data_IF_594004810492
#
_entry.id   IF_594004810492
#
_cell.length_a   1.000
_cell.length_b   1.000
_cell.length_c   1.000
_cell.angle_alpha   90.00
_cell.angle_beta   90.00
_cell.angle_gamma   90.00
#
_symmetry.space_group_name_H-M   'P 1'
#
loop_
_entity.id
_entity.type
_entity.pdbx_description
1 polymer ?
#
# COMPACT_ATOMS: atom_id res chain seq x y z
N UNK A 1 60.61 -22.48 -10.64
CA UNK A 1 60.87 -22.46 -8.87
C UNK A 1 60.08 -23.70 -8.35
N UNK A 2 60.70 -24.56 -7.60
CA UNK A 2 60.16 -26.14 -7.74
C UNK A 2 59.22 -26.16 -6.11
N UNK A 3 58.32 -27.04 -6.41
CA UNK A 3 58.56 -27.76 -4.77
C UNK A 3 57.91 -29.38 -5.06
N UNK A 4 59.35 -29.91 -4.85
CA UNK A 4 59.26 -31.31 -4.86
C UNK A 4 57.91 -32.04 -4.11
N UNK A 5 57.14 -33.10 -4.38
CA UNK A 5 56.59 -34.35 -4.43
C UNK A 5 57.35 -35.36 -3.68
N UNK A 6 58.23 -35.13 -2.65
CA UNK A 6 58.44 -35.97 -1.46
C UNK A 6 57.62 -36.94 -0.89
N UNK A 7 57.03 -38.10 -1.54
CA UNK A 7 56.63 -39.52 -0.69
C UNK A 7 57.27 -39.58 0.38
N UNK A 8 56.58 -39.45 1.75
CA UNK A 8 56.99 -39.29 2.71
C UNK A 8 56.30 -40.80 3.60
N UNK A 9 56.98 -41.84 3.53
CA UNK A 9 56.15 -43.39 3.97
C UNK A 9 55.98 -42.91 5.40
N UNK A 10 55.02 -41.99 5.85
CA UNK A 10 54.97 -41.61 7.41
C UNK A 10 53.68 -41.45 7.70
N UNK A 11 52.97 -42.88 8.28
CA UNK A 11 51.33 -43.12 8.91
C UNK A 11 51.47 -41.71 9.81
N UNK A 12 50.86 -40.77 9.23
CA UNK A 12 49.91 -39.53 9.96
C UNK A 12 48.64 -39.91 9.21
N UNK A 13 47.64 -40.49 10.21
CA UNK A 13 46.44 -40.15 9.42
C UNK A 13 45.77 -38.20 9.26
N UNK A 14 46.29 -37.86 8.30
CA UNK A 14 46.10 -36.43 7.75
C UNK A 14 44.95 -36.57 6.63
N UNK A 15 43.56 -37.04 7.58
CA UNK A 15 42.16 -36.84 6.54
C UNK A 15 42.76 -35.13 5.62
N UNK A 16 42.69 -35.54 4.16
CA UNK A 16 42.60 -34.44 3.43
C UNK A 16 41.25 -33.23 4.09
N UNK A 17 41.69 -32.18 4.55
CA UNK A 17 40.42 -31.71 5.27
C UNK A 17 39.98 -31.35 3.76
N UNK A 18 38.31 -31.45 3.82
CA UNK A 18 37.86 -31.46 2.82
C UNK A 18 37.72 -30.07 2.64
N UNK A 19 38.44 -29.93 1.22
CA UNK A 19 38.75 -28.20 0.53
C UNK A 19 37.43 -27.72 0.98
N UNK A 20 37.96 -26.20 1.36
CA UNK A 20 36.82 -25.32 1.24
C UNK A 20 36.67 -24.70 -0.07
N UNK A 21 35.27 -24.92 -0.56
CA UNK A 21 34.57 -24.22 -1.88
C UNK A 21 35.85 -22.97 -2.36
N UNK A 22 36.03 -23.00 -3.68
CA UNK A 22 36.96 -22.15 -3.81
C UNK A 22 36.22 -20.22 -3.83
N UNK A 23 36.97 -19.61 -3.25
CA UNK A 23 35.72 -18.17 -2.90
C UNK A 23 35.40 -18.09 -4.65
N UNK A 24 33.87 -18.04 -4.43
CA UNK A 24 33.49 -17.31 -5.80
C UNK A 24 32.77 -16.22 -5.91
N UNK A 25 33.72 -15.38 -6.68
CA UNK A 25 33.06 -14.13 -6.81
C UNK A 25 31.60 -14.08 -6.74
N UNK A 26 30.98 -13.53 -5.48
CA UNK A 26 29.37 -13.32 -5.27
C UNK A 26 28.50 -12.79 -6.25
N UNK A 27 29.47 -11.52 -7.03
CA UNK A 27 29.04 -10.58 -7.63
C UNK A 27 28.56 -11.18 -9.47
N UNK A 28 29.72 -12.26 -9.67
CA UNK A 28 30.10 -12.71 -10.54
C UNK A 28 28.77 -14.00 -11.08
N UNK A 29 28.68 -14.87 -9.88
CA UNK A 29 27.73 -15.92 -9.88
C UNK A 29 26.20 -15.40 -10.06
N UNK A 30 26.03 -14.24 -9.09
CA UNK A 30 24.96 -13.80 -9.50
C UNK A 30 24.42 -12.60 -10.65
N UNK A 31 24.95 -12.51 -11.60
CA UNK A 31 25.28 -11.81 -12.69
C UNK A 31 24.44 -12.59 -13.91
N UNK A 32 24.83 -14.18 -13.68
CA UNK A 32 24.72 -14.95 -14.85
C UNK A 32 23.21 -15.28 -14.44
N UNK A 33 22.77 -15.38 -13.33
CA UNK A 33 21.49 -16.03 -13.04
C UNK A 33 20.26 -15.18 -13.52
N UNK A 34 20.35 -13.45 -13.58
CA UNK A 34 19.34 -12.56 -13.43
C UNK A 34 18.40 -12.65 -14.63
N UNK A 35 18.64 -13.44 -15.84
CA UNK A 35 17.10 -13.99 -16.63
C UNK A 35 16.58 -14.70 -16.56
N UNK A 36 16.62 -15.95 -15.52
CA UNK A 36 15.87 -16.74 -15.16
C UNK A 36 14.91 -16.14 -13.51
N UNK A 37 15.65 -15.29 -13.37
CA UNK A 37 14.97 -14.79 -11.80
C UNK A 37 14.15 -13.51 -12.49
N UNK A 38 13.10 -13.55 -11.65
CA UNK A 38 11.98 -12.44 -11.14
C UNK A 38 12.44 -11.18 -10.84
N UNK A 39 11.97 -10.42 -11.92
CA UNK A 39 12.32 -8.31 -11.66
C UNK A 39 12.26 -7.79 -10.21
N UNK A 40 13.09 -7.39 -9.46
CA UNK A 40 12.69 -7.12 -8.09
C UNK A 40 12.13 -6.17 -8.58
N UNK A 41 10.65 -6.52 -6.96
CA UNK A 41 9.57 -5.34 -6.71
C UNK A 41 10.39 -4.47 -5.88
N UNK A 42 10.24 -2.90 -6.36
CA UNK A 42 10.74 -1.94 -6.01
C UNK A 42 9.27 -1.30 -5.11
N UNK A 43 8.29 -2.05 -4.89
CA UNK A 43 7.39 -1.03 -4.38
C UNK A 43 7.54 -1.14 -2.77
N UNK A 44 7.58 -0.26 -1.98
CA UNK A 44 7.70 -0.48 -0.71
C UNK A 44 6.30 -0.37 -0.29
N UNK A 45 5.54 -1.36 0.05
CA UNK A 45 3.83 -1.11 0.85
C UNK A 45 3.96 -0.81 1.90
N UNK A 46 3.85 1.07 2.26
CA UNK A 46 3.38 1.32 3.53
C UNK A 46 2.34 1.33 4.11
N UNK A 47 2.30 0.87 5.35
CA UNK A 47 1.14 1.18 6.20
C UNK A 47 0.37 2.03 5.96
N UNK A 48 -1.23 1.69 5.52
CA UNK A 48 -2.23 2.36 4.97
C UNK A 48 -3.00 2.72 6.51
N UNK A 49 -3.20 4.20 7.45
CA UNK A 49 -3.79 4.41 8.11
C UNK A 49 -5.71 4.20 7.61
N UNK A 50 -6.26 3.26 8.54
CA UNK A 50 -7.98 3.67 8.35
C UNK A 50 -8.32 4.66 8.61
N UNK A 51 -8.94 5.82 7.66
CA UNK A 51 -9.45 6.37 7.68
C UNK A 51 -10.91 6.38 8.24
N UNK A 52 -11.68 7.46 9.04
CA UNK A 52 -13.11 7.18 9.40
C UNK A 52 -13.88 7.50 8.05
N UNK A 53 -14.84 6.98 7.71
CA UNK A 53 -15.90 6.91 6.50
C UNK A 53 -16.87 7.90 6.80
N UNK A 54 -17.41 8.18 7.83
CA UNK A 54 -18.35 8.94 8.44
C UNK A 54 -17.88 10.09 8.28
N UNK A 55 -16.54 10.47 8.66
CA UNK A 55 -16.14 11.81 8.79
C UNK A 55 -15.50 12.19 7.34
N UNK A 56 -15.00 11.10 6.77
CA UNK A 56 -14.09 11.66 5.63
C UNK A 56 -14.59 11.31 4.68
N UNK A 57 -15.15 12.43 3.56
CA UNK A 57 -16.10 12.05 2.34
C UNK A 57 -15.60 11.34 1.11
N UNK A 58 -14.25 11.87 0.71
CA UNK A 58 -13.46 11.20 -0.11
C UNK A 58 -13.13 9.54 -0.31
N UNK A 59 -13.11 8.75 1.33
CA UNK A 59 -12.99 7.53 1.63
C UNK A 59 -14.42 6.82 1.11
N UNK A 60 -15.44 7.46 2.03
CA UNK A 60 -16.75 7.07 1.86
C UNK A 60 -17.05 7.06 0.12
N UNK A 61 -16.67 7.85 -0.70
CA UNK A 61 -16.99 7.60 -2.09
C UNK A 61 -16.60 7.22 -2.74
N UNK A 62 -15.21 6.69 -2.28
CA UNK A 62 -14.23 5.53 -3.04
C UNK A 62 -14.80 4.02 -2.73
N UNK A 63 -15.72 4.18 -1.31
CA UNK A 63 -16.07 2.41 -1.47
C UNK A 63 -17.21 2.45 -1.61
N UNK A 64 -18.10 3.89 -1.40
CA UNK A 64 -19.81 3.43 -1.96
C UNK A 64 -20.16 4.95 -2.92
N UNK A 65 -19.82 4.71 -4.01
CA UNK A 65 -20.46 5.96 -5.20
C UNK A 65 -21.76 6.23 -4.63
N UNK A 66 -22.61 5.16 -4.70
CA UNK A 66 -24.16 5.80 -4.26
C UNK A 66 -24.14 6.90 -3.28
N UNK A 67 -23.34 6.99 -2.48
CA UNK A 67 -23.23 8.40 -1.26
C UNK A 67 -23.31 9.51 -1.86
N UNK A 68 -22.72 9.56 -2.81
CA UNK A 68 -22.57 10.85 -3.72
C UNK A 68 -23.85 10.81 -3.91
N UNK A 69 -24.57 10.41 -4.28
CA UNK A 69 -26.31 10.81 -4.95
C UNK A 69 -26.91 11.09 -3.60
N UNK A 70 -27.11 9.85 -2.58
CA UNK A 70 -27.48 10.46 -1.65
C UNK A 70 -27.59 11.70 -0.87
N UNK A 71 -26.43 12.04 -0.42
CA UNK A 71 -25.85 13.55 0.01
C UNK A 71 -26.42 14.28 -1.29
N UNK A 72 -26.68 14.50 -2.53
CA UNK A 72 -27.23 14.95 -3.33
C UNK A 72 -28.37 15.57 -3.29
N UNK A 73 -29.52 14.40 -3.27
CA UNK A 73 -31.18 14.33 -2.75
C UNK A 73 -31.26 14.75 -1.21
N UNK A 74 -30.35 14.81 0.10
CA UNK A 74 -30.98 15.40 1.13
C UNK A 74 -30.82 16.92 1.18
N UNK A 75 -29.38 17.09 0.42
CA UNK A 75 -29.73 18.83 -0.02
C UNK A 75 -30.58 19.27 -0.61
N UNK A 76 -30.67 19.07 -1.45
CA UNK A 76 -32.25 19.23 -2.46
C UNK A 76 -33.25 19.32 -1.49
N UNK A 77 -33.64 18.20 -0.92
CA UNK A 77 -34.77 18.16 -0.19
C UNK A 77 -34.71 18.92 1.39
N UNK A 78 -33.47 19.38 1.94
CA UNK A 78 -33.48 20.23 3.03
C UNK A 78 -33.32 21.94 2.21
N UNK A 79 -32.88 21.89 1.34
CA UNK A 79 -33.62 23.62 0.53
C UNK A 79 -35.01 23.56 0.06
N UNK A 80 -35.52 23.08 -0.04
CA UNK A 80 -36.87 22.97 -0.36
C UNK A 80 -37.62 22.89 1.22
N UNK A 81 -37.22 21.89 2.25
CA UNK A 81 -37.91 22.29 3.36
C UNK A 81 -37.65 23.87 3.47
N UNK A 82 -36.72 24.35 3.43
CA UNK A 82 -36.27 25.50 4.54
C UNK A 82 -36.92 26.77 3.35
N UNK A 83 -37.03 26.51 1.90
CA UNK A 83 -37.84 27.60 1.07
C UNK A 83 -39.50 27.18 1.76
N UNK A 84 -40.06 26.28 1.88
CA UNK A 84 -41.17 26.12 2.40
C UNK A 84 -41.64 26.69 3.55
N UNK A 85 -40.71 26.25 4.90
CA UNK A 85 -40.71 27.10 5.95
C UNK A 85 -40.70 28.99 5.86
N UNK A 86 -39.78 29.14 5.24
CA UNK A 86 -39.49 30.82 5.02
C UNK A 86 -41.48 31.41 4.49
N UNK A 87 -41.83 30.72 3.51
CA UNK A 87 -42.92 31.19 2.96
C UNK A 87 -44.03 30.81 3.75
N UNK A 88 -44.11 29.93 4.68
CA UNK A 88 -44.88 29.72 5.65
C UNK A 88 -44.84 30.82 6.65
N UNK A 89 -43.72 31.55 6.95
CA UNK A 89 -43.31 31.95 8.21
C UNK A 89 -43.77 34.00 7.49
N UNK A 90 -43.10 33.80 6.13
CA UNK A 90 -43.79 35.56 5.08
C UNK A 90 -45.20 35.31 5.40
N UNK A 91 -46.76 34.03 5.16
CA UNK A 91 -47.73 33.85 5.36
C UNK A 91 -48.09 34.46 6.50
N UNK A 92 -47.63 33.52 7.55
CA UNK A 92 -48.15 33.92 9.20
C UNK A 92 -47.90 35.24 9.84
N UNK A 93 -46.31 35.78 9.27
CA UNK A 93 -46.52 36.97 9.49
C UNK A 93 -47.30 38.47 8.51
N UNK A 94 -47.41 38.09 7.78
CA UNK A 94 -48.21 39.14 6.81
C UNK A 94 -49.94 38.96 7.09
N UNK A 95 -50.18 37.83 7.90
CA UNK A 95 -51.34 37.75 8.04
C UNK A 95 -51.54 38.17 9.27
N UNK A 96 -50.56 38.05 10.35
CA UNK A 96 -50.74 38.83 11.45
C UNK A 96 -50.57 40.24 11.45
N UNK A 97 -50.10 40.63 10.63
CA UNK A 97 -49.85 42.31 10.35
C UNK A 97 -50.84 43.02 9.51
N UNK A 98 -51.91 41.93 8.55
CA UNK A 98 -52.62 42.53 7.89
C UNK A 98 -54.05 42.40 8.06
N UNK A 99 -54.43 41.61 9.25
CA UNK A 99 -55.41 41.35 10.02
C UNK A 99 -55.60 42.07 11.28
#
# INVERSE_FOLDING_TARGET
MGISKKSSNICTSLSSSRREAPQIDLARALSQVHSAVKPIKKDAKRSVMKNNLLKNLNVMLKLNPYAKTAKRMSLLAEAQRVKAKKEKLTFVVYSSVYC
#
